data_IF_515938596105
#
_entry.id   IF_515938596105
#
_cell.length_a   1.000
_cell.length_b   1.000
_cell.length_c   1.000
_cell.angle_alpha   90.00
_cell.angle_beta   90.00
_cell.angle_gamma   90.00
#
_symmetry.space_group_name_H-M   'P 1'
#
loop_
_entity.id
_entity.type
_entity.pdbx_description
1 polymer ?
#
# COMPACT_ATOMS: atom_id res chain seq x y z
N UNK A 1 30.53 0.86 -16.03
CA UNK A 1 29.20 -0.42 -15.06
C UNK A 1 28.76 1.00 -14.32
N UNK A 2 27.41 0.65 -14.28
CA UNK A 2 26.14 1.29 -13.51
C UNK A 2 26.40 1.72 -12.53
N UNK A 3 26.62 2.70 -11.95
CA UNK A 3 26.37 3.11 -10.36
C UNK A 3 25.97 2.06 -9.35
N UNK A 4 24.55 1.81 -9.85
CA UNK A 4 23.64 0.97 -9.56
C UNK A 4 24.09 -0.40 -9.70
N UNK A 5 25.11 -0.56 -10.15
CA UNK A 5 25.54 -2.29 -10.55
C UNK A 5 26.82 -2.25 -9.37
N UNK A 6 27.90 -0.96 -9.13
CA UNK A 6 28.74 -1.11 -8.34
C UNK A 6 28.20 -0.96 -7.00
N UNK A 7 27.21 -0.08 -6.63
CA UNK A 7 26.51 -0.36 -5.22
C UNK A 7 25.98 -1.30 -5.03
N UNK A 8 25.42 -2.28 -6.02
CA UNK A 8 25.37 -3.57 -5.56
C UNK A 8 25.76 -4.71 -5.04
N UNK A 9 27.08 -4.68 -6.17
CA UNK A 9 27.97 -5.45 -6.11
C UNK A 9 28.88 -5.44 -4.18
N UNK A 10 29.23 -3.95 -3.49
CA UNK A 10 29.89 -3.59 -2.85
C UNK A 10 28.81 -3.28 -1.66
N UNK A 11 27.41 -2.87 -1.75
CA UNK A 11 26.56 -3.24 -0.50
C UNK A 11 25.47 -4.00 -0.05
N UNK A 12 24.77 -5.10 -1.48
CA UNK A 12 23.74 -5.74 -1.58
C UNK A 12 23.63 -7.32 -2.27
N UNK A 13 25.19 -7.35 -2.56
CA UNK A 13 25.33 -8.65 -2.68
C UNK A 13 24.37 -9.56 -4.44
N UNK A 14 23.79 -8.98 -4.44
CA UNK A 14 22.63 -9.25 -6.01
C UNK A 14 21.74 -10.51 -5.05
N UNK A 15 20.46 -10.40 -5.58
CA UNK A 15 19.43 -11.15 -5.10
C UNK A 15 20.06 -12.90 -4.99
N UNK A 16 19.75 -13.82 -4.28
CA UNK A 16 20.06 -15.33 -4.27
C UNK A 16 20.04 -15.96 -5.69
N UNK A 17 20.93 -16.92 -6.30
CA UNK A 17 20.54 -17.08 -7.42
C UNK A 17 19.47 -18.44 -7.49
N UNK A 18 19.14 -18.66 -6.60
CA UNK A 18 18.22 -19.94 -6.40
C UNK A 18 16.51 -19.55 -6.66
N UNK A 19 16.40 -17.80 -5.87
CA UNK A 19 15.47 -17.34 -5.67
C UNK A 19 14.83 -16.91 -7.99
N UNK A 20 16.24 -16.17 -8.04
CA UNK A 20 16.15 -15.98 -9.21
C UNK A 20 15.54 -16.93 -10.11
N UNK A 21 16.36 -18.17 -10.10
CA UNK A 21 15.69 -18.96 -10.97
C UNK A 21 14.30 -20.06 -10.71
N UNK A 22 14.11 -19.98 -9.74
CA UNK A 22 12.71 -20.19 -8.63
C UNK A 22 11.57 -19.36 -9.63
N UNK A 23 11.92 -17.98 -9.43
CA UNK A 23 10.86 -17.04 -9.75
C UNK A 23 10.79 -16.97 -11.56
N UNK A 24 11.95 -17.12 -12.00
CA UNK A 24 12.17 -17.36 -13.62
C UNK A 24 11.47 -17.99 -14.15
N UNK A 25 11.93 -19.35 -13.90
CA UNK A 25 10.89 -21.14 -14.58
C UNK A 25 9.69 -20.32 -13.93
N UNK A 26 8.54 -19.90 -12.99
CA UNK A 26 7.38 -19.43 -12.66
C UNK A 26 6.95 -18.79 -13.37
N UNK A 27 7.48 -17.68 -13.84
CA UNK A 27 7.08 -16.40 -14.33
C UNK A 27 7.08 -16.87 -16.19
N UNK A 28 8.32 -17.64 -16.65
CA UNK A 28 8.07 -18.17 -17.85
C UNK A 28 7.34 -19.20 -18.26
N UNK A 29 6.73 -20.04 -17.24
CA UNK A 29 5.99 -21.10 -17.75
C UNK A 29 4.65 -20.43 -17.89
N UNK A 30 4.20 -18.96 -16.78
CA UNK A 30 3.00 -18.23 -17.01
C UNK A 30 3.03 -17.55 -18.23
N UNK A 31 4.14 -16.86 -18.86
CA UNK A 31 4.24 -16.19 -19.78
C UNK A 31 3.34 -14.53 -19.47
N UNK A 32 3.19 -13.69 -20.08
CA UNK A 32 2.74 -12.01 -19.68
C UNK A 32 1.04 -12.52 -19.40
N UNK A 33 -0.01 -13.14 -20.27
CA UNK A 33 -0.63 -13.36 -19.95
C UNK A 33 -1.09 -13.82 -18.59
N UNK A 34 -0.52 -15.23 -18.44
CA UNK A 34 -0.23 -15.70 -16.98
C UNK A 34 -0.12 -15.23 -15.70
N UNK A 35 0.95 -14.15 -16.30
CA UNK A 35 0.51 -13.25 -15.46
C UNK A 35 0.16 -12.71 -14.87
N UNK A 36 -0.74 -11.83 -16.06
CA UNK A 36 -1.52 -10.40 -15.71
C UNK A 36 -2.80 -11.36 -15.40
N UNK A 37 -3.05 -12.60 -15.67
CA UNK A 37 -4.45 -12.77 -15.01
C UNK A 37 -3.80 -13.41 -13.97
N UNK A 38 -2.50 -13.79 -13.10
CA UNK A 38 -2.58 -13.93 -11.69
C UNK A 38 -2.57 -12.64 -10.62
N UNK A 39 -2.22 -11.36 -11.07
CA UNK A 39 -2.25 -10.28 -11.15
C UNK A 39 -3.59 -9.69 -10.42
N UNK A 40 -4.65 -9.88 -11.54
CA UNK A 40 -6.20 -10.33 -11.80
C UNK A 40 -6.39 -10.87 -10.23
N UNK A 41 -6.60 -12.02 -10.17
CA UNK A 41 -6.32 -13.06 -9.25
C UNK A 41 -5.98 -12.88 -8.21
N UNK A 42 -5.22 -12.15 -7.56
CA UNK A 42 -4.37 -11.71 -6.84
C UNK A 42 -5.18 -10.58 -6.04
N UNK A 43 -5.11 -9.21 -6.91
CA UNK A 43 -5.75 -8.13 -6.54
C UNK A 43 -7.13 -8.47 -6.23
N UNK A 44 -8.15 -8.80 -6.61
CA UNK A 44 -9.58 -8.75 -6.41
C UNK A 44 -9.83 -9.84 -4.59
N UNK A 45 -9.48 -10.36 -4.17
CA UNK A 45 -9.53 -10.39 -2.75
C UNK A 45 -9.29 -8.77 -1.79
N UNK A 46 -8.04 -7.70 -2.58
CA UNK A 46 -8.28 -7.03 -2.23
C UNK A 46 -8.59 -5.99 -1.91
N UNK A 47 -9.84 -5.97 -3.30
CA UNK A 47 -10.47 -5.07 -3.93
C UNK A 47 -11.97 -5.38 -2.79
N UNK A 48 -12.40 -7.11 -2.87
CA UNK A 48 -13.60 -7.55 -1.72
C UNK A 48 -13.17 -6.69 -0.63
N UNK A 49 -11.47 -6.88 0.47
CA UNK A 49 -11.31 -6.12 1.73
C UNK A 49 -11.71 -4.61 2.13
N UNK A 50 -11.24 -4.37 1.20
CA UNK A 50 -11.46 -2.71 0.66
C UNK A 50 -12.82 -2.23 0.93
N UNK A 51 -13.81 -2.93 0.23
CA UNK A 51 -15.16 -2.82 -0.08
C UNK A 51 -16.04 -2.96 1.06
N UNK A 52 -15.83 -4.10 1.93
CA UNK A 52 -15.63 -4.45 3.35
C UNK A 52 -15.41 -3.15 4.33
N UNK A 53 -14.15 -2.68 4.30
CA UNK A 53 -13.49 -1.93 4.75
C UNK A 53 -14.52 -0.86 5.15
N UNK A 54 -14.53 -0.33 3.53
CA UNK A 54 -15.25 1.11 3.34
C UNK A 54 -16.55 1.07 3.97
N UNK A 55 -17.46 0.11 3.95
CA UNK A 55 -18.43 -0.33 4.60
C UNK A 55 -18.55 -0.51 6.08
N UNK A 56 -18.10 -0.80 6.34
CA UNK A 56 -17.27 -0.48 8.44
C UNK A 56 -17.15 0.58 8.34
N UNK A 57 -15.72 1.73 7.74
CA UNK A 57 -16.60 2.93 7.94
C UNK A 57 -17.24 3.54 7.67
N UNK A 58 -18.00 3.88 6.64
CA UNK A 58 -19.52 4.43 6.16
C UNK A 58 -20.32 4.23 7.78
N UNK A 59 -20.29 2.99 7.82
CA UNK A 59 -21.41 2.75 9.64
C UNK A 59 -20.68 3.37 10.59
N UNK A 60 -19.79 3.76 11.18
CA UNK A 60 -19.06 3.62 12.24
C UNK A 60 -18.32 4.84 12.80
N UNK A 61 -18.02 5.72 11.09
CA UNK A 61 -17.15 7.11 11.23
C UNK A 61 -17.52 8.13 10.38
N UNK A 62 -19.01 7.96 9.70
CA UNK A 62 -19.79 8.94 9.46
C UNK A 62 -19.58 10.17 9.97
N UNK A 63 -19.74 11.50 9.27
CA UNK A 63 -19.48 12.34 10.19
C UNK A 63 -18.59 12.71 11.32
N UNK A 64 -17.70 11.63 11.47
CA UNK A 64 -16.81 11.85 12.36
C UNK A 64 -14.96 12.06 11.75
N UNK A 65 -15.00 11.12 10.64
CA UNK A 65 -14.05 11.31 9.66
C UNK A 65 -14.14 11.40 8.32
N UNK A 66 -13.01 12.18 7.30
CA UNK A 66 -13.32 12.52 5.80
C UNK A 66 -12.85 11.10 5.38
N UNK A 67 -12.53 10.56 4.34
CA UNK A 67 -11.89 9.49 3.61
C UNK A 67 -12.11 9.41 2.35
N UNK A 68 -11.22 8.86 1.27
CA UNK A 68 -11.38 8.67 -0.03
C UNK A 68 -11.84 7.27 -0.24
N UNK A 69 -12.13 6.79 -1.22
CA UNK A 69 -12.25 5.88 -1.96
C UNK A 69 -10.90 4.90 -2.40
N UNK A 70 -9.71 3.97 -1.66
CA UNK A 70 -8.71 3.77 -2.44
C UNK A 70 -9.03 2.97 -3.41
N UNK A 71 -8.16 4.07 -5.05
CA UNK A 71 -8.21 3.01 -5.75
C UNK A 71 -7.22 1.62 -6.03
N UNK A 72 -6.09 1.61 -5.21
CA UNK A 72 -5.20 0.62 -5.47
C UNK A 72 -4.56 0.31 -4.43
N UNK A 73 -3.91 -0.84 -4.03
CA UNK A 73 -3.27 -0.93 -2.21
C UNK A 73 -4.02 -1.33 -1.37
N UNK A 74 -3.65 -1.47 -0.60
CA UNK A 74 -4.13 -2.34 0.82
C UNK A 74 -4.35 -1.44 2.07
N UNK A 75 -4.16 0.16 1.90
CA UNK A 75 -4.63 0.76 2.94
C UNK A 75 -5.28 2.35 2.79
N UNK A 76 -6.41 2.22 3.74
CA UNK A 76 -7.15 2.77 3.80
C UNK A 76 -6.80 4.28 4.56
N UNK A 77 -6.60 5.66 4.07
CA UNK A 77 -5.92 6.59 4.62
C UNK A 77 -7.66 7.51 5.04
N UNK A 78 -7.55 7.84 6.22
CA UNK A 78 -8.72 8.92 6.87
C UNK A 78 -8.43 9.72 7.74
N UNK A 79 -8.75 11.31 7.76
CA UNK A 79 -8.63 12.34 8.37
C UNK A 79 -10.02 12.10 9.74
N UNK A 80 -9.31 12.59 10.77
CA UNK A 80 -10.17 12.46 11.76
C UNK A 80 -11.09 13.95 11.94
N UNK A 81 -11.98 13.82 12.33
CA UNK A 81 -12.67 15.35 12.22
C UNK A 81 -12.67 15.58 13.78
N UNK A 82 -11.20 15.93 14.21
CA UNK A 82 -11.73 16.64 15.92
C UNK A 82 -11.98 18.08 15.98
N UNK A 83 -12.99 17.79 16.87
CA UNK A 83 -13.50 19.22 17.05
C UNK A 83 -12.61 20.16 18.13
N UNK A 84 -12.31 20.85 17.44
CA UNK A 84 -11.60 22.33 18.19
C UNK A 84 -12.66 22.21 19.83
N UNK A 85 -12.08 22.24 20.93
CA UNK A 85 -13.31 22.49 21.80
C UNK A 85 -12.77 23.95 22.05
N UNK A 86 -14.01 24.03 21.40
CA UNK A 86 -14.14 26.36 22.23
C UNK A 86 -13.84 26.02 23.68
N UNK A 87 -12.65 26.68 24.15
CA UNK A 87 -12.41 26.82 25.37
C UNK A 87 -11.10 25.79 26.22
N UNK A 88 -9.81 25.54 25.02
CA UNK A 88 -8.33 26.04 25.65
C UNK A 88 -7.39 27.07 24.55
N UNK A 89 -8.12 28.44 24.91
CA UNK A 89 -7.00 29.37 24.31
C UNK A 89 -5.52 28.76 25.07
N UNK A 90 -4.68 28.04 24.00
CA UNK A 90 -3.15 27.52 24.32
C UNK A 90 -2.85 28.82 24.28
N UNK A 91 -2.51 29.32 24.90
CA UNK A 91 -1.61 30.72 24.76
C UNK A 91 -0.13 30.39 24.08
N UNK A 92 0.41 30.46 22.68
CA UNK A 92 0.87 31.09 21.86
C UNK A 92 2.11 31.46 22.77
N UNK A 93 2.64 31.50 24.06
CA UNK A 93 3.54 32.36 24.40
C UNK A 93 4.97 32.13 23.37
N UNK A 94 5.00 33.38 22.38
CA UNK A 94 6.19 33.54 21.33
C UNK A 94 7.52 33.51 22.75
N UNK A 95 8.55 32.30 22.41
CA UNK A 95 9.79 32.29 22.68
C UNK A 95 10.03 31.43 21.43
#
# INVERSE_FOLDING_TARGET
MNAVDLHTVTANLQVSTLTQEIASTLLRSWGYDGFIAHTERVSAPYRQKRDAFERALRTRLDGLAEWDTPEAGMFVWFKLLIADKPGEEGTLSTW
#
